data_IF_033512702456
#
_entry.id   IF_033512702456
#
_cell.length_a   1.000
_cell.length_b   1.000
_cell.length_c   1.000
_cell.angle_alpha   90.00
_cell.angle_beta   90.00
_cell.angle_gamma   90.00
#
_symmetry.space_group_name_H-M   'P 1'
#
loop_
_entity.id
_entity.type
_entity.pdbx_description
1 polymer ?
#
# COMPACT_ATOMS: atom_id res chain seq x y z
N UNK A 1 20.74 0.06 16.05
CA UNK A 1 20.28 -0.84 16.70
C UNK A 1 19.68 -0.83 17.78
N UNK A 2 20.26 -0.24 19.21
CA UNK A 2 19.42 -0.20 20.43
C UNK A 2 17.88 0.62 20.02
N UNK A 3 17.10 1.05 19.56
CA UNK A 3 16.13 2.00 19.09
C UNK A 3 15.30 0.23 18.42
N UNK A 4 15.74 0.25 17.72
CA UNK A 4 14.86 -1.35 17.06
C UNK A 4 15.02 -2.30 17.83
N UNK A 5 15.74 -2.50 18.44
CA UNK A 5 15.60 -3.67 19.99
C UNK A 5 14.86 -3.13 21.10
N UNK A 6 14.78 -1.92 21.24
CA UNK A 6 13.39 -1.41 22.47
C UNK A 6 12.23 -1.50 21.70
N UNK A 7 11.74 -1.23 20.00
CA UNK A 7 10.66 -1.54 19.94
C UNK A 7 10.56 -2.58 19.56
N UNK A 8 11.06 -3.65 18.98
CA UNK A 8 11.42 -5.37 19.26
C UNK A 8 10.46 -5.84 20.87
N UNK A 9 11.29 -5.46 22.06
CA UNK A 9 11.01 -5.76 23.24
C UNK A 9 9.48 -5.83 23.35
N UNK A 10 9.26 -4.59 22.90
CA UNK A 10 7.83 -3.41 23.20
C UNK A 10 6.82 -4.29 22.41
N UNK A 11 7.09 -5.19 21.46
CA UNK A 11 6.27 -6.07 20.31
C UNK A 11 6.16 -4.59 19.29
N UNK A 12 6.83 -3.40 19.29
CA UNK A 12 5.84 -2.54 18.30
C UNK A 12 6.59 -2.81 17.21
N UNK A 13 8.07 -3.60 16.69
CA UNK A 13 8.59 -4.26 15.39
C UNK A 13 7.89 -5.73 15.08
N UNK A 14 7.32 -5.31 13.75
CA UNK A 14 6.85 -6.62 13.33
C UNK A 14 7.06 -7.24 11.68
N UNK A 15 7.31 -7.82 11.31
CA UNK A 15 7.08 -8.67 10.20
C UNK A 15 6.02 -8.88 9.30
N UNK A 16 5.80 -8.08 8.42
CA UNK A 16 4.24 -8.48 7.36
C UNK A 16 4.34 -8.07 5.87
N UNK A 17 3.00 -9.10 5.61
CA UNK A 17 3.11 -8.73 4.34
C UNK A 17 1.93 -7.59 3.79
N UNK A 18 2.29 -6.56 3.57
CA UNK A 18 1.42 -5.71 2.91
C UNK A 18 1.48 -5.05 1.77
N UNK A 19 0.21 -4.53 1.00
CA UNK A 19 0.44 -4.56 -0.42
C UNK A 19 0.48 -2.62 0.20
N UNK A 20 1.92 -2.00 -0.54
CA UNK A 20 2.42 -0.95 -0.17
C UNK A 20 2.75 -0.30 -1.49
N UNK A 21 3.38 1.22 -1.25
CA UNK A 21 3.35 1.84 -2.71
C UNK A 21 5.10 1.55 -2.68
N UNK A 22 5.17 1.47 -3.88
CA UNK A 22 6.35 1.05 -4.33
C UNK A 22 6.81 1.57 -5.58
N UNK A 23 8.59 1.82 -5.88
CA UNK A 23 8.91 2.33 -7.25
C UNK A 23 9.97 1.41 -7.42
N UNK A 24 8.98 1.01 -8.44
CA UNK A 24 9.85 -0.13 -9.68
C UNK A 24 11.10 0.11 -10.04
N UNK A 25 10.97 1.14 -10.36
CA UNK A 25 12.83 1.81 -10.96
C UNK A 25 13.93 1.61 -9.49
N UNK A 26 13.37 2.14 -8.47
CA UNK A 26 14.65 2.13 -7.35
C UNK A 26 14.01 0.23 -6.86
N UNK A 27 13.56 -0.08 -7.17
CA UNK A 27 12.95 -1.76 -6.24
C UNK A 27 12.66 -1.33 -5.02
N UNK A 28 12.54 -0.51 -3.98
CA UNK A 28 12.11 -0.57 -2.61
C UNK A 28 10.44 0.06 -2.48
N UNK A 29 9.78 -0.64 -1.06
CA UNK A 29 8.63 0.02 -1.16
C UNK A 29 9.03 1.28 -0.43
N UNK A 30 8.06 2.40 -0.07
CA UNK A 30 8.17 3.77 -0.05
C UNK A 30 6.80 3.79 1.65
N UNK A 31 7.52 4.17 2.64
CA UNK A 31 6.54 5.23 3.47
C UNK A 31 5.84 5.89 3.44
N UNK A 32 4.62 6.22 4.32
CA UNK A 32 3.59 6.91 4.13
C UNK A 32 4.06 8.21 3.47
N UNK A 33 4.83 8.75 4.56
CA UNK A 33 5.40 10.23 4.42
C UNK A 33 6.37 10.50 3.27
N UNK A 34 7.37 9.32 2.68
CA UNK A 34 7.69 9.39 1.66
C UNK A 34 7.12 10.09 0.27
N UNK A 35 5.87 8.61 0.26
CA UNK A 35 4.94 9.04 -0.37
C UNK A 35 4.34 10.23 -0.57
N UNK A 36 4.15 11.07 0.99
CA UNK A 36 3.45 12.08 0.48
C UNK A 36 3.97 13.63 0.01
N UNK A 37 5.34 13.38 0.10
CA UNK A 37 6.35 14.23 -0.50
C UNK A 37 6.19 14.56 -2.49
N UNK A 38 5.67 13.23 -3.00
CA UNK A 38 5.58 13.19 -4.44
C UNK A 38 4.29 13.26 -4.86
N UNK A 39 3.70 13.81 -4.51
CA UNK A 39 2.33 13.72 -5.19
C UNK A 39 2.42 14.62 -6.86
N UNK A 40 1.35 14.45 -7.78
CA UNK A 40 1.51 15.25 -8.54
C UNK A 40 0.50 15.33 -9.95
N UNK A 41 -0.06 16.18 -10.04
CA UNK A 41 -1.32 16.14 -11.18
C UNK A 41 -0.54 15.67 -11.91
N UNK A 42 -1.29 14.35 -12.92
CA UNK A 42 -1.58 13.69 -14.07
C UNK A 42 -2.65 13.38 -14.95
N UNK A 43 -2.49 13.60 -16.23
CA UNK A 43 -3.64 13.11 -16.88
C UNK A 43 -3.46 11.85 -17.72
N UNK A 44 -3.82 10.76 -16.70
CA UNK A 44 -3.79 9.30 -16.83
C UNK A 44 -5.35 8.57 -17.97
N UNK A 45 -4.98 7.79 -18.89
CA UNK A 45 -6.10 7.30 -18.96
C UNK A 45 -6.85 6.71 -18.09
N UNK A 46 -8.45 6.97 -17.79
CA UNK A 46 -9.20 6.09 -17.13
C UNK A 46 -10.15 5.27 -18.28
N UNK A 47 -10.80 4.62 -17.50
CA UNK A 47 -11.65 3.16 -18.15
C UNK A 47 -12.82 2.78 -17.53
N UNK A 48 -13.97 2.73 -18.07
CA UNK A 48 -15.38 2.23 -17.34
C UNK A 48 -15.32 0.66 -17.89
N UNK A 49 -15.12 -0.45 -17.29
CA UNK A 49 -14.77 -1.61 -18.07
C UNK A 49 -16.67 -2.47 -17.71
N UNK A 50 -17.23 -3.05 -18.82
CA UNK A 50 -18.51 -3.51 -18.73
C UNK A 50 -18.09 -5.40 -17.95
N UNK A 51 -18.47 -5.56 -16.66
CA UNK A 51 -18.37 -7.18 -16.39
C UNK A 51 -19.97 -7.96 -16.40
N UNK A 52 -20.08 -8.54 -17.08
CA UNK A 52 -21.15 -9.58 -17.62
C UNK A 52 -21.57 -10.12 -16.41
N UNK A 53 -23.14 -10.23 -16.11
CA UNK A 53 -23.44 -10.86 -15.01
C UNK A 53 -23.75 -12.59 -15.03
N UNK A 54 -23.15 -13.29 -14.23
CA UNK A 54 -23.64 -15.17 -14.48
C UNK A 54 -24.94 -14.97 -14.22
N UNK A 55 -25.69 -15.63 -16.00
CA UNK A 55 -27.29 -16.46 -16.05
C UNK A 55 -27.70 -15.46 -16.17
N UNK A 56 -27.51 -13.92 -16.74
CA UNK A 56 -28.13 -12.98 -17.39
C UNK A 56 -27.85 -12.04 -18.44
N UNK A 57 -28.42 -12.58 -19.53
CA UNK A 57 -28.36 -12.01 -20.91
C UNK A 57 -27.98 -10.38 -20.90
N UNK A 58 -27.41 -9.96 -21.69
CA UNK A 58 -26.93 -8.79 -21.84
C UNK A 58 -27.06 -7.79 -20.51
N UNK A 59 -26.52 -8.67 -19.48
CA UNK A 59 -26.31 -7.69 -18.44
C UNK A 59 -25.28 -7.50 -17.54
N UNK A 60 -24.90 -5.99 -17.16
CA UNK A 60 -23.20 -5.88 -16.91
C UNK A 60 -23.46 -4.76 -15.87
N UNK A 61 -22.55 -4.96 -15.01
CA UNK A 61 -21.89 -4.55 -14.29
C UNK A 61 -21.07 -3.44 -14.47
N UNK A 62 -20.86 -1.94 -14.14
CA UNK A 62 -20.02 -1.05 -14.85
C UNK A 62 -18.83 -0.86 -13.58
N UNK A 63 -17.72 -1.09 -13.56
CA UNK A 63 -16.87 -0.56 -13.09
C UNK A 63 -16.02 0.44 -13.13
N UNK A 64 -15.62 1.73 -12.79
CA UNK A 64 -14.74 2.50 -12.95
C UNK A 64 -13.10 2.12 -12.81
N UNK A 65 -11.99 2.57 -13.49
CA UNK A 65 -10.75 2.51 -13.18
C UNK A 65 -9.74 3.68 -13.62
N UNK A 66 -8.92 4.18 -12.70
CA UNK A 66 -7.74 5.14 -13.10
C UNK A 66 -6.37 4.59 -13.62
N UNK A 67 -6.45 3.32 -13.43
CA UNK A 67 -5.57 1.87 -13.49
C UNK A 67 -5.93 1.12 -14.16
N UNK A 68 -6.15 0.80 -16.08
CA UNK A 68 -6.41 -0.40 -16.19
C UNK A 68 -5.74 -0.90 -16.19
N UNK A 69 -4.16 -0.95 -16.27
CA UNK A 69 -2.88 -1.84 -15.68
C UNK A 69 -3.39 -2.86 -14.84
N UNK A 70 -4.29 -2.55 -13.84
CA UNK A 70 -4.71 -3.53 -12.81
C UNK A 70 -5.96 -4.66 -13.24
N UNK A 71 -6.64 -4.36 -14.30
CA UNK A 71 -7.88 -4.76 -14.58
C UNK A 71 -7.29 -6.84 -15.07
N UNK A 72 -6.39 -6.95 -15.69
CA UNK A 72 -5.83 -8.30 -16.04
C UNK A 72 -6.27 -9.25 -14.82
N UNK A 73 -5.80 -8.24 -13.48
CA UNK A 73 -5.88 -8.94 -12.16
C UNK A 73 -6.88 -8.85 -11.55
N UNK A 74 -8.31 -8.55 -11.69
CA UNK A 74 -9.27 -8.58 -11.13
C UNK A 74 -10.09 -9.61 -10.75
N UNK A 75 -10.61 -9.59 -9.34
CA UNK A 75 -10.92 -11.39 -8.81
C UNK A 75 -12.47 -10.86 -7.96
N UNK A 76 -12.93 -9.29 -7.68
CA UNK A 76 -14.09 -8.95 -7.38
C UNK A 76 -14.65 -7.56 -7.95
N UNK A 77 -15.79 -7.03 -7.34
CA UNK A 77 -16.60 -6.05 -7.37
C UNK A 77 -17.00 -5.61 -6.11
N UNK A 78 -16.40 -4.18 -5.67
CA UNK A 78 -17.05 -3.75 -4.33
C UNK A 78 -18.12 -2.65 -4.91
N UNK A 79 -18.88 -3.06 -3.97
CA UNK A 79 -20.25 -1.84 -3.52
C UNK A 79 -20.61 -1.54 -2.27
N UNK A 80 -21.01 -0.08 -2.11
CA UNK A 80 -21.71 0.07 -0.61
C UNK A 80 -22.70 -0.56 -0.39
N UNK A 81 -23.50 -1.07 0.74
CA UNK A 81 -24.31 -1.73 0.96
C UNK A 81 -25.28 -0.72 0.76
N UNK A 82 -25.26 0.11 1.62
CA UNK A 82 -26.40 1.45 1.68
C UNK A 82 -26.49 2.02 0.43
N UNK A 83 -26.01 1.95 -0.72
CA UNK A 83 -26.27 2.95 -1.59
C UNK A 83 -27.37 2.49 -2.66
N UNK A 84 -28.28 3.33 -2.94
CA UNK A 84 -28.77 2.78 -4.16
C UNK A 84 -27.96 2.72 -5.81
N UNK A 85 -28.43 1.63 -6.01
CA UNK A 85 -27.73 0.73 -7.75
C UNK A 85 -29.39 0.53 -8.26
N UNK A 86 -28.70 1.09 -9.57
CA UNK A 86 -30.12 0.56 -10.78
C UNK A 86 -29.89 -0.30 -11.85
N UNK A 87 -30.62 -0.73 -12.46
CA UNK A 87 -30.20 -1.66 -13.37
C UNK A 87 -30.93 -0.59 -14.65
N UNK A 88 -30.12 0.04 -15.70
CA UNK A 88 -30.59 0.41 -17.08
C UNK A 88 -30.83 0.03 -17.98
N UNK A 89 -31.74 -0.02 -19.10
CA UNK A 89 -31.36 -0.45 -20.29
C UNK A 89 -30.96 0.33 -21.26
N UNK A 90 -29.60 0.01 -22.24
CA UNK A 90 -29.69 1.29 -22.94
C UNK A 90 -29.52 0.84 -24.49
N UNK A 91 -30.01 1.40 -25.77
CA UNK A 91 -29.48 0.72 -26.95
C UNK A 91 -27.45 1.65 -26.84
N UNK A 92 -26.93 -0.35 -27.13
CA UNK A 92 -25.43 0.48 -26.94
C UNK A 92 -25.10 -0.47 -29.05
N UNK A 93 -26.16 -0.39 -29.75
CA UNK A 93 -25.81 -0.65 -31.11
C UNK A 93 -26.40 1.12 -31.88
N UNK A 94 -26.59 0.84 -32.54
CA UNK A 94 -27.03 2.15 -33.40
C UNK A 94 -28.57 2.30 -33.58
N UNK A 95 -29.33 3.54 -34.45
CA UNK A 95 -30.55 3.62 -34.81
C UNK A 95 -31.12 2.08 -35.82
N UNK A 96 -30.58 2.44 -36.67
CA UNK A 96 -30.33 0.93 -37.74
C UNK A 96 -30.59 -0.46 -37.43
N UNK A 97 -29.25 -0.44 -36.34
CA UNK A 97 -29.29 -1.94 -35.86
C UNK A 97 -29.46 -2.12 -34.31
N UNK A 98 -30.78 -1.78 -33.59
CA UNK A 98 -30.41 -1.84 -32.22
C UNK A 98 -30.16 -3.01 -31.23
N UNK A 99 -28.72 -2.78 -30.50
CA UNK A 99 -28.15 -3.54 -29.49
C UNK A 99 -28.72 -3.33 -28.13
N UNK A 100 -29.73 -3.85 -27.04
CA UNK A 100 -29.93 -3.41 -25.83
C UNK A 100 -29.20 -4.21 -24.90
N UNK A 101 -28.29 -3.37 -23.89
CA UNK A 101 -27.99 -3.93 -22.79
C UNK A 101 -28.15 -2.91 -21.65
N UNK A 102 -28.53 -4.03 -20.77
CA UNK A 102 -28.71 -3.57 -19.27
C UNK A 102 -27.44 -3.14 -18.26
N UNK A 103 -27.22 -1.99 -17.89
CA UNK A 103 -26.19 -2.15 -17.16
C UNK A 103 -26.63 -1.47 -15.84
N UNK A 104 -25.55 -1.92 -14.63
CA UNK A 104 -25.68 -1.65 -13.47
C UNK A 104 -25.01 -1.00 -12.67
N UNK A 105 -25.15 0.24 -12.26
CA UNK A 105 -24.51 1.36 -10.95
C UNK A 105 -25.42 1.83 -10.62
N UNK A 106 -24.56 2.98 -9.76
CA UNK A 106 -25.22 3.78 -8.65
C UNK A 106 -26.39 4.58 -9.36
N UNK A 107 -26.82 4.90 -8.86
CA UNK A 107 -28.38 5.42 -9.12
C UNK A 107 -27.85 6.86 -9.39
N UNK A 108 -27.29 7.74 -8.26
CA UNK A 108 -26.90 8.85 -8.91
C UNK A 108 -25.87 9.21 -9.68
N UNK A 109 -24.90 8.18 -10.32
CA UNK A 109 -23.67 8.79 -11.13
C UNK A 109 -24.73 7.84 -12.40
N UNK A 110 -25.79 7.88 -12.83
CA UNK A 110 -26.40 7.15 -13.93
C UNK A 110 -26.14 8.59 -15.11
N UNK A 111 -26.41 9.63 -14.63
CA UNK A 111 -26.22 11.07 -15.46
C UNK A 111 -24.76 11.43 -15.93
N UNK A 112 -24.23 11.14 -14.69
CA UNK A 112 -22.59 11.36 -15.17
C UNK A 112 -22.02 9.81 -16.15
N UNK A 113 -21.97 8.96 -15.85
CA UNK A 113 -21.66 7.98 -16.88
C UNK A 113 -22.84 7.79 -18.40
N UNK A 114 -23.90 7.71 -18.19
CA UNK A 114 -24.12 7.35 -19.72
C UNK A 114 -24.42 8.65 -20.07
N UNK A 115 -24.21 10.00 -20.09
CA UNK A 115 -24.06 11.55 -20.54
C UNK A 115 -25.49 11.80 -21.21
N UNK A 116 -25.07 11.34 -22.76
CA UNK A 116 -26.17 11.83 -23.61
C UNK A 116 -27.35 10.49 -24.08
N UNK A 117 -26.76 9.33 -23.59
CA UNK A 117 -27.26 8.36 -23.86
C UNK A 117 -29.12 7.56 -23.17
N UNK A 118 -29.81 7.45 -24.33
CA UNK A 118 -31.43 7.60 -23.89
C UNK A 118 -31.05 6.16 -22.82
N UNK A 119 -31.92 6.35 -22.13
CA UNK A 119 -31.92 4.93 -21.13
C UNK A 119 -33.69 4.81 -20.64
N UNK A 120 -33.56 3.28 -20.22
CA UNK A 120 -34.86 2.44 -19.37
C UNK A 120 -34.54 2.60 -18.02
N UNK A 121 -35.45 3.08 -16.90
CA UNK A 121 -34.77 2.72 -15.69
C UNK A 121 -35.98 1.31 -15.45
N UNK A 122 -35.33 0.34 -15.73
CA UNK A 122 -35.36 -1.30 -15.11
C UNK A 122 -36.03 -1.43 -13.87
N UNK A 123 -35.19 -1.17 -12.94
CA UNK A 123 -35.40 -1.00 -11.14
C UNK A 123 -33.88 -0.73 -10.75
N UNK A 124 -34.59 -0.41 -8.90
CA UNK A 124 -33.49 -0.05 -8.23
C UNK A 124 -33.49 -0.51 -7.27
N UNK A 125 -32.77 -0.96 -6.68
CA UNK A 125 -32.22 -1.64 -5.34
C UNK A 125 -31.24 -0.94 -4.62
N UNK A 126 -31.14 -1.63 -3.23
CA UNK A 126 -29.90 -1.75 -2.41
C UNK A 126 -28.90 -2.11 -2.82
N UNK A 127 -27.61 -1.70 -2.56
CA UNK A 127 -26.41 -2.20 -2.35
C UNK A 127 -26.16 -3.66 -2.05
N UNK A 128 -26.99 -3.83 -0.74
CA UNK A 128 -26.80 -5.23 -0.43
C UNK A 128 -27.62 -6.58 -0.88
N UNK A 129 -27.99 -6.00 -2.29
CA UNK A 129 -29.13 -7.29 -2.97
C UNK A 129 -27.92 -7.33 -4.22
N UNK A 130 -27.20 -6.29 -4.26
CA UNK A 130 -25.81 -6.97 -5.76
C UNK A 130 -24.61 -7.97 -4.36
N UNK A 131 -25.24 -8.18 -2.99
CA UNK A 131 -23.78 -8.99 -2.53
C UNK A 131 -23.81 -9.99 -2.94
N UNK A 132 -23.00 -11.11 -3.49
CA UNK A 132 -22.77 -11.94 -4.06
C UNK A 132 -23.07 -12.41 -5.19
N UNK A 133 -23.71 -11.66 -5.91
CA UNK A 133 -23.91 -11.29 -7.44
C UNK A 133 -22.31 -12.26 -8.23
N UNK A 134 -22.46 -13.21 -8.82
CA UNK A 134 -21.72 -13.43 -9.92
C UNK A 134 -21.21 -12.92 -11.24
N UNK A 135 -19.99 -12.92 -11.61
CA UNK A 135 -19.53 -12.14 -12.65
C UNK A 135 -18.45 -13.25 -14.03
N UNK A 136 -18.91 -13.44 -15.21
CA UNK A 136 -17.84 -13.84 -15.80
C UNK A 136 -16.50 -13.42 -15.56
N UNK A 137 -15.29 -13.47 -15.74
CA UNK A 137 -14.05 -13.28 -15.58
C UNK A 137 -13.73 -12.04 -17.17
N UNK A 138 -13.38 -10.84 -16.14
CA UNK A 138 -13.06 -10.02 -17.51
C UNK A 138 -12.31 -10.13 -18.39
N UNK A 139 -11.06 -10.18 -17.71
CA UNK A 139 -9.89 -11.14 -18.36
C UNK A 139 -8.97 -12.19 -18.37
N UNK A 140 -9.01 -13.33 -18.94
CA UNK A 140 -8.07 -14.53 -18.74
C UNK A 140 -7.25 -15.19 -18.32
N UNK A 141 -6.33 -13.86 -17.62
CA UNK A 141 -5.36 -14.30 -17.28
C UNK A 141 -4.86 -14.65 -15.73
N UNK A 142 -6.15 -13.99 -14.59
CA UNK A 142 -6.02 -14.46 -13.46
C UNK A 142 -6.32 -15.85 -13.33
N UNK A 143 -5.75 -16.66 -13.07
CA UNK A 143 -6.09 -18.44 -11.97
C UNK A 143 -6.28 -17.95 -10.82
N UNK A 144 -7.14 -17.75 -10.32
CA UNK A 144 -7.50 -17.57 -8.77
C UNK A 144 -7.44 -18.79 -8.06
N UNK A 145 -7.13 -19.14 -6.82
CA UNK A 145 -7.07 -20.68 -6.24
C UNK A 145 -8.08 -20.06 -5.04
N UNK A 146 -9.85 -20.36 -5.15
CA UNK A 146 -10.93 -19.42 -4.09
C UNK A 146 -11.51 -19.14 -4.78
N UNK A 147 -12.40 -18.48 -3.69
CA UNK A 147 -13.23 -17.07 -3.87
C UNK A 147 -13.05 -16.53 -4.97
N UNK A 148 -13.47 -16.15 -5.84
CA UNK A 148 -13.12 -15.09 -7.02
C UNK A 148 -14.41 -14.61 -7.84
N UNK A 149 -14.41 -13.42 -8.53
CA UNK A 149 -15.74 -12.58 -9.63
C UNK A 149 -17.02 -12.84 -9.22
N UNK A 150 -17.18 -11.91 -7.87
CA UNK A 150 -18.13 -11.64 -6.85
C UNK A 150 -17.91 -10.36 -6.28
N UNK A 151 -19.65 -10.06 -6.67
CA UNK A 151 -19.71 -8.84 -5.31
C UNK A 151 -19.58 -8.81 -4.08
N UNK A 152 -18.90 -8.06 -3.60
CA UNK A 152 -18.53 -8.05 -2.28
C UNK A 152 -18.96 -6.26 -1.91
N UNK A 153 -18.89 -6.51 -0.10
CA UNK A 153 -18.68 -5.30 0.28
C UNK A 153 -17.62 -4.65 1.04
N UNK A 154 -17.63 -3.00 0.63
CA UNK A 154 -16.43 -2.13 1.23
C UNK A 154 -17.61 -0.71 1.75
N UNK A 155 -17.07 -0.14 3.08
CA UNK A 155 -17.72 1.07 3.02
C UNK A 155 -16.55 2.44 2.77
N UNK A 156 -15.36 2.19 1.71
CA UNK A 156 -15.21 3.05 1.57
C UNK A 156 -15.37 2.84 0.10
N UNK A 157 -16.23 2.85 -0.99
CA UNK A 157 -16.95 2.80 -1.82
C UNK A 157 -17.61 4.24 -1.61
N UNK A 158 -17.29 5.33 -2.57
CA UNK A 158 -17.76 6.55 -2.61
C UNK A 158 -18.76 6.85 -4.21
N UNK A 159 -19.53 8.01 -3.83
CA UNK A 159 -20.57 8.27 -5.28
C UNK A 159 -19.79 9.55 -5.65
N UNK A 160 -18.65 9.90 -5.43
CA UNK A 160 -18.51 11.87 -6.41
C UNK A 160 -17.67 11.10 -7.49
N UNK A 161 -16.85 9.90 -7.70
CA UNK A 161 -16.30 9.62 -9.35
C UNK A 161 -17.03 8.39 -9.17
N UNK A 162 -17.16 8.03 -10.50
CA UNK A 162 -16.39 6.69 -11.65
C UNK A 162 -18.73 6.09 -12.11
N UNK A 163 -18.51 5.23 -11.19
CA UNK A 163 -19.89 4.28 -11.37
C UNK A 163 -20.65 4.08 -10.45
N UNK A 164 -19.94 4.06 -8.68
CA UNK A 164 -20.26 3.77 -7.64
C UNK A 164 -19.89 2.60 -7.17
N UNK A 165 -19.12 1.56 -8.29
CA UNK A 165 -18.91 0.43 -8.13
C UNK A 165 -17.10 0.27 -8.37
N UNK A 166 -15.96 -0.16 -7.37
CA UNK A 166 -15.17 -0.42 -7.63
C UNK A 166 -14.85 -1.75 -8.15
N UNK A 167 -13.64 -1.89 -8.99
CA UNK A 167 -12.88 -3.03 -9.36
C UNK A 167 -12.09 -3.51 -8.30
N UNK A 168 -11.69 -4.66 -7.43
CA UNK A 168 -10.79 -5.14 -6.26
C UNK A 168 -9.88 -6.00 -7.86
N UNK A 169 -8.49 -5.50 -7.48
CA UNK A 169 -7.38 -6.21 -7.01
C UNK A 169 -6.43 -6.35 -6.46
N UNK A 170 -6.55 -7.45 -5.39
CA UNK A 170 -5.93 -7.26 -3.92
C UNK A 170 -4.42 -7.08 -4.38
N UNK A 171 -3.92 -7.34 -5.14
CA UNK A 171 -2.25 -6.91 -5.05
C UNK A 171 -1.67 -5.53 -5.31
N UNK A 172 -2.74 -4.89 -6.09
CA UNK A 172 -2.64 -3.30 -6.24
C UNK A 172 -3.06 -2.16 -5.58
N UNK A 173 -3.89 -2.68 -4.62
CA UNK A 173 -4.69 -1.42 -3.87
C UNK A 173 -4.29 -1.89 -2.09
N UNK A 174 -4.19 -1.09 -1.24
CA UNK A 174 -4.18 -1.22 0.16
C UNK A 174 -5.65 -1.84 0.58
N UNK A 175 -6.68 -0.86 0.28
CA UNK A 175 -8.23 -0.68 0.31
C UNK A 175 -8.59 -2.44 -0.48
N UNK A 176 -8.02 -2.65 -1.40
CA UNK A 176 -8.47 -3.90 -2.05
C UNK A 176 -8.19 -5.26 -0.99
N UNK A 177 -6.67 -5.04 -0.98
CA UNK A 177 -5.97 -5.96 -0.28
C UNK A 177 -6.92 -6.10 1.01
N UNK A 178 -7.34 -5.46 1.89
CA UNK A 178 -8.17 -5.13 2.64
C UNK A 178 -9.38 -5.86 2.36
N UNK A 179 -10.12 -5.24 2.29
CA UNK A 179 -11.57 -5.74 1.36
C UNK A 179 -11.75 -7.54 1.33
N UNK A 180 -10.64 -7.50 0.16
CA UNK A 180 -10.67 -8.97 -0.49
C UNK A 180 -10.29 -9.98 0.87
N UNK A 181 -9.50 -9.89 1.39
CA UNK A 181 -8.81 -10.58 2.69
C UNK A 181 -10.35 -10.52 3.71
N UNK A 182 -10.75 -9.64 3.85
CA UNK A 182 -11.96 -9.52 4.98
C UNK A 182 -13.30 -10.45 4.09
N UNK A 183 -13.09 -10.31 3.20
CA UNK A 183 -14.47 -11.47 2.69
C UNK A 183 -14.15 -12.63 1.67
N UNK A 184 -12.67 -13.19 2.23
CA UNK A 184 -12.23 -14.28 1.69
C UNK A 184 -12.07 -14.33 0.29
N UNK A 185 -11.70 -13.18 -0.69
CA UNK A 185 -11.53 -13.44 -1.90
C UNK A 185 -9.67 -13.82 -2.26
N UNK A 186 -9.79 -14.38 -2.92
CA UNK A 186 -8.13 -15.20 -3.57
C UNK A 186 -7.09 -13.98 -3.57
N UNK A 187 -6.21 -14.21 -3.81
CA UNK A 187 -5.07 -13.32 -4.15
C UNK A 187 -4.22 -13.91 -5.45
N UNK A 188 -4.60 -13.20 -6.27
CA UNK A 188 -3.08 -13.26 -7.65
C UNK A 188 -2.76 -11.62 -8.36
N UNK A 189 -1.30 -12.23 -8.35
CA UNK A 189 -0.06 -10.76 -8.02
C UNK A 189 0.47 -11.29 -10.25
N UNK A 190 0.02 -10.54 -10.95
CA UNK A 190 0.45 -10.78 -11.97
C UNK A 190 1.85 -9.58 -12.86
N UNK A 191 2.28 -8.94 -11.65
CA UNK A 191 3.43 -7.99 -11.66
C UNK A 191 4.83 -8.10 -11.27
N UNK A 192 5.22 -8.00 -12.13
CA UNK A 192 6.66 -8.62 -11.30
C UNK A 192 7.26 -7.23 -10.73
N UNK A 193 8.71 -7.84 -9.91
CA UNK A 193 9.23 -6.08 -8.59
C UNK A 193 9.92 -5.26 -9.86
N UNK A 194 10.47 -5.44 -11.10
CA UNK A 194 10.32 -4.03 -12.18
C UNK A 194 9.08 -3.71 -12.17
N UNK A 195 7.96 -4.12 -12.08
CA UNK A 195 6.60 -3.32 -12.32
C UNK A 195 6.40 -3.69 -13.77
N UNK A 196 6.46 -5.23 -14.26
CA UNK A 196 6.61 -5.84 -15.71
C UNK A 196 5.12 -6.94 -15.63
N UNK A 197 4.69 -6.67 -16.55
CA UNK A 197 3.33 -8.12 -16.27
C UNK A 197 3.94 -9.50 -16.85
N UNK A 198 3.97 -10.66 -16.09
CA UNK A 198 4.29 -11.96 -15.79
C UNK A 198 4.13 -12.11 -17.04
N UNK A 199 4.95 -13.32 -17.24
CA UNK A 199 4.10 -14.51 -18.81
C UNK A 199 3.13 -14.71 -18.85
N UNK A 200 2.09 -15.29 -17.96
CA UNK A 200 1.07 -15.58 -17.70
C UNK A 200 -0.02 -13.93 -18.80
N UNK A 201 0.18 -13.10 -18.81
CA UNK A 201 -0.59 -12.07 -19.35
C UNK A 201 0.17 -11.70 -20.70
N UNK A 202 -0.09 -12.79 -21.61
CA UNK A 202 0.73 -12.85 -23.01
C UNK A 202 0.76 -12.06 -23.50
N UNK A 203 -0.45 -11.07 -23.95
CA UNK A 203 -0.22 -9.97 -24.82
C UNK A 203 0.79 -8.93 -24.57
N UNK A 204 1.18 -8.61 -23.11
CA UNK A 204 1.98 -7.86 -22.57
C UNK A 204 3.06 -8.14 -21.66
N UNK A 205 3.36 -9.16 -22.21
CA UNK A 205 4.24 -9.88 -20.73
C UNK A 205 5.93 -9.29 -20.34
N UNK A 206 6.21 -9.29 -19.79
CA UNK A 206 8.01 -8.22 -20.06
C UNK A 206 7.32 -6.61 -19.70
N UNK A 207 6.46 -6.20 -20.11
CA UNK A 207 6.22 -4.57 -20.56
C UNK A 207 5.90 -3.86 -19.13
N UNK A 208 6.17 -2.73 -19.04
CA UNK A 208 5.87 -1.81 -17.55
C UNK A 208 4.19 -1.85 -17.86
N UNK A 209 3.68 -1.98 -16.65
CA UNK A 209 2.25 -2.12 -16.24
C UNK A 209 1.44 -0.78 -17.10
N UNK A 210 2.25 0.29 -16.85
CA UNK A 210 1.31 1.70 -17.14
C UNK A 210 1.75 2.11 -18.72
N UNK A 211 2.58 1.22 -18.67
CA UNK A 211 2.58 1.49 -20.57
C UNK A 211 1.33 1.01 -21.75
N UNK A 212 0.93 -0.07 -21.05
CA UNK A 212 0.02 -1.05 -21.52
C UNK A 212 -1.62 -0.31 -21.10
N UNK A 213 -2.01 0.53 -20.58
CA UNK A 213 -3.20 1.21 -19.85
C UNK A 213 -3.59 1.24 -21.60
N UNK A 214 -3.27 2.28 -22.58
CA UNK A 214 -4.08 1.90 -24.11
C UNK A 214 -4.22 0.76 -24.79
N UNK A 215 -3.23 -0.11 -24.80
CA UNK A 215 -3.59 -1.61 -25.33
C UNK A 215 -4.64 -2.19 -24.45
N UNK A 216 -4.42 -2.16 -23.35
CA UNK A 216 -5.49 -3.03 -22.50
C UNK A 216 -7.05 -2.19 -23.00
N UNK A 217 -7.29 -1.40 -22.66
CA UNK A 217 -8.47 -0.54 -23.31
C UNK A 217 -9.02 -0.83 -24.90
N UNK A 218 -7.20 -1.35 -25.67
CA UNK A 218 -7.92 -1.46 -26.91
C UNK A 218 -8.29 -2.81 -26.67
N UNK A 219 -7.81 -3.52 -26.04
CA UNK A 219 -8.20 -5.09 -26.11
C UNK A 219 -9.83 -5.12 -25.43
N UNK A 220 -10.08 -4.86 -24.42
CA UNK A 220 -11.42 -4.59 -23.86
C UNK A 220 -12.60 -4.25 -24.88
N UNK A 221 -11.87 -3.20 -25.96
CA UNK A 221 -13.23 -2.81 -26.66
C UNK A 221 -13.22 -3.35 -27.69
N UNK A 222 -12.31 -4.43 -28.24
CA UNK A 222 -12.48 -5.40 -29.35
C UNK A 222 -13.20 -6.77 -28.57
N UNK A 223 -13.40 -6.84 -27.58
CA UNK A 223 -13.52 -7.99 -26.97
C UNK A 223 -15.44 -7.12 -26.40
N UNK A 224 -15.95 -6.46 -26.23
CA UNK A 224 -16.78 -5.49 -26.47
C UNK A 224 -17.39 -5.81 -24.64
N UNK A 225 -16.07 -5.83 -24.22
CA UNK A 225 -16.23 -5.58 -22.48
C UNK A 225 -15.58 -3.87 -22.12
N UNK A 226 -15.27 -2.85 -22.99
CA UNK A 226 -15.46 -1.34 -22.45
C UNK A 226 -16.59 -0.90 -22.82
N UNK A 227 -16.79 -0.45 -21.88
CA UNK A 227 -18.02 0.82 -22.13
C UNK A 227 -17.58 2.50 -22.54
N UNK A 228 -16.73 2.71 -21.54
CA UNK A 228 -16.13 4.28 -21.86
C UNK A 228 -14.92 4.50 -21.73
N UNK A 229 -13.74 5.29 -21.92
CA UNK A 229 -12.26 5.56 -21.97
C UNK A 229 -12.22 7.44 -22.01
N UNK A 230 -11.51 7.78 -20.71
CA UNK A 230 -11.40 9.28 -21.43
C UNK A 230 -10.10 9.70 -20.47
N UNK A 231 -9.37 10.57 -20.45
CA UNK A 231 -8.56 11.28 -20.06
C UNK A 231 -8.73 11.92 -18.52
N UNK A 232 -8.44 11.33 -17.27
CA UNK A 232 -8.93 11.87 -16.27
C UNK A 232 -7.63 12.90 -15.62
N UNK A 233 -7.57 14.15 -14.78
CA UNK A 233 -6.29 15.20 -14.21
C UNK A 233 -6.92 14.64 -12.73
N UNK A 234 -5.90 13.83 -12.17
CA UNK A 234 -5.59 13.50 -10.80
C UNK A 234 -4.43 13.36 -10.33
N UNK A 235 -4.69 13.52 -8.58
CA UNK A 235 -3.14 13.56 -8.08
C UNK A 235 -2.94 12.01 -7.57
N UNK A 236 -1.43 12.36 -8.62
CA UNK A 236 -0.92 10.36 -8.21
C UNK A 236 0.44 10.45 -7.41
N UNK A 237 0.70 9.82 -6.77
CA UNK A 237 2.35 9.61 -6.32
C UNK A 237 3.27 9.38 -6.92
N UNK A 238 4.50 10.18 -6.73
CA UNK A 238 5.68 9.77 -7.72
C UNK A 238 6.65 9.63 -6.35
N UNK A 239 7.48 8.35 -7.11
CA UNK A 239 8.96 8.24 -6.05
C UNK A 239 10.04 9.80 -5.79
N UNK A 240 9.79 10.61 -4.47
CA UNK A 240 10.30 11.57 -4.08
C UNK A 240 11.74 11.53 -4.35
N UNK A 241 12.78 10.08 -5.15
CA UNK A 241 14.06 10.03 -5.07
C UNK A 241 14.09 10.27 -6.65
N UNK A 242 13.29 9.30 -7.24
CA UNK A 242 13.67 9.55 -9.09
C UNK A 242 12.73 9.77 -9.77
N UNK A 243 11.18 10.62 -9.34
CA UNK A 243 10.55 10.77 -9.94
C UNK A 243 9.46 9.75 -10.96
N UNK A 244 9.63 8.67 -10.44
CA UNK A 244 8.72 7.36 -11.27
C UNK A 244 7.19 7.45 -10.52
N UNK A 245 6.09 6.75 -11.67
CA UNK A 245 5.18 6.77 -10.55
C UNK A 245 5.14 5.58 -9.46
N UNK A 246 4.71 5.54 -8.90
CA UNK A 246 4.78 4.44 -7.86
C UNK A 246 3.33 3.67 -8.23
N UNK A 247 3.98 2.44 -7.95
CA UNK A 247 2.70 1.30 -7.79
C UNK A 247 2.57 0.60 -6.56
N UNK A 248 1.51 0.07 -6.54
CA UNK A 248 0.59 -0.07 -4.91
C UNK A 248 1.27 -1.55 -5.22
N UNK A 249 1.95 -2.90 -4.46
CA UNK A 249 2.74 -3.62 -5.01
C UNK A 249 2.72 -4.59 -2.93
N UNK A 250 2.67 -6.13 -3.27
CA UNK A 250 2.79 -6.59 -2.41
C UNK A 250 4.06 -7.33 -2.25
N UNK A 251 4.63 -7.01 -0.91
CA UNK A 251 5.89 -7.06 -0.07
C UNK A 251 5.78 -7.79 1.20
N UNK A 252 6.54 -8.43 1.48
CA UNK A 252 7.04 -8.32 2.62
C UNK A 252 8.13 -7.14 3.40
N UNK A 253 8.23 -7.02 4.53
CA UNK A 253 8.51 -5.58 5.26
C UNK A 253 8.55 -5.74 5.94
N UNK A 254 9.15 -4.96 7.25
CA UNK A 254 9.74 -4.66 8.33
C UNK A 254 8.69 -3.36 8.72
N UNK A 255 8.06 -3.74 10.02
CA UNK A 255 7.15 -2.39 10.34
C UNK A 255 6.81 -2.01 11.71
N UNK A 256 6.84 -0.20 12.22
CA UNK A 256 6.51 -0.32 13.55
C UNK A 256 5.26 0.06 13.63
N UNK A 257 4.64 -0.66 14.41
CA UNK A 257 3.18 -0.52 14.95
C UNK A 257 2.75 1.06 15.06
N UNK A 258 3.10 1.45 14.73
CA UNK A 258 2.90 3.05 15.06
C UNK A 258 1.07 3.26 15.59
N UNK A 259 0.59 2.72 14.25
CA UNK A 259 -1.29 2.27 15.37
C UNK A 259 -2.09 2.10 16.13
N UNK A 260 -0.37 1.36 16.78
CA UNK A 260 -1.22 1.14 18.62
C UNK A 260 -0.74 2.15 19.61
N UNK A 261 -0.07 3.28 18.97
CA UNK A 261 0.70 4.22 20.11
C UNK A 261 -0.18 5.66 19.43
N UNK A 262 -1.16 5.47 18.45
CA UNK A 262 -2.18 6.72 17.65
C UNK A 262 -2.56 7.92 19.00
N UNK A 263 -3.15 7.21 20.00
CA UNK A 263 -3.21 7.90 21.37
C UNK A 263 -2.28 9.13 21.98
N UNK A 264 -1.00 8.24 21.97
CA UNK A 264 0.19 8.66 22.65
C UNK A 264 0.77 10.03 21.79
N UNK A 265 0.70 9.68 20.61
CA UNK A 265 1.50 10.36 19.87
C UNK A 265 0.49 11.90 19.66
N UNK A 266 -0.95 11.89 19.92
CA UNK A 266 -1.63 13.16 19.69
C UNK A 266 -1.95 13.53 21.00
N UNK A 267 -1.46 12.78 22.33
CA UNK A 267 -1.02 13.19 23.25
C UNK A 267 0.06 14.30 23.22
N UNK A 268 0.73 13.75 22.84
CA UNK A 268 2.66 14.38 23.33
C UNK A 268 2.31 15.68 21.71
N UNK A 269 1.37 15.49 20.65
CA UNK A 269 1.47 16.59 20.01
C UNK A 269 1.37 17.66 20.41
N UNK A 270 -0.37 17.26 21.36
CA UNK A 270 -0.71 18.56 22.40
C UNK A 270 0.01 19.07 23.21
N UNK A 271 0.82 18.24 23.59
CA UNK A 271 1.68 19.39 24.54
C UNK A 271 2.79 19.89 24.22
N UNK A 272 3.04 20.39 22.38
CA UNK A 272 3.99 20.88 21.43
C UNK A 272 3.55 22.48 21.07
N UNK A 273 4.14 23.39 21.11
CA UNK A 273 3.91 24.69 20.78
C UNK A 273 4.04 24.86 19.47
N UNK A 274 3.16 24.75 18.90
CA UNK A 274 3.04 25.06 17.51
C UNK A 274 3.51 26.41 17.17
N UNK A 275 4.02 26.94 16.46
CA UNK A 275 4.17 28.17 14.92
C UNK A 275 4.04 27.72 13.50
N UNK A 276 3.10 28.14 13.30
CA UNK A 276 1.62 28.29 13.80
C UNK A 276 0.59 27.52 14.20
N UNK A 277 -0.02 27.46 15.39
CA UNK A 277 -0.83 27.11 16.05
C UNK A 277 -1.71 26.10 15.29
N UNK A 278 -1.90 26.62 14.26
CA UNK A 278 -3.21 25.91 13.60
C UNK A 278 -2.62 24.44 12.90
N UNK A 279 -1.28 24.28 12.85
CA UNK A 279 -0.71 22.99 12.70
C UNK A 279 -0.96 21.63 13.87
N UNK A 280 -1.07 22.09 14.99
CA UNK A 280 -1.13 20.79 16.08
C UNK A 280 -2.45 20.35 15.63
N UNK A 281 -3.38 21.18 15.86
CA UNK A 281 -4.87 20.49 15.31
C UNK A 281 -5.18 20.38 13.59
N UNK A 282 -4.67 20.69 12.84
CA UNK A 282 -4.72 20.60 11.62
C UNK A 282 -3.92 19.65 10.42
N UNK A 283 -3.03 19.93 9.89
CA UNK A 283 -1.93 19.41 9.08
C UNK A 283 -1.65 18.12 9.77
N UNK A 284 -0.70 18.52 11.16
CA UNK A 284 -0.01 17.48 11.55
C UNK A 284 -0.89 16.60 12.66
N UNK A 285 -1.55 17.28 13.21
CA UNK A 285 -3.01 16.75 14.37
C UNK A 285 -3.42 15.39 13.65
N UNK A 286 -4.17 15.73 12.57
CA UNK A 286 -5.16 15.42 11.75
C UNK A 286 -4.71 13.88 10.98
N UNK A 287 -3.06 14.06 10.86
CA UNK A 287 -2.26 13.05 9.99
C UNK A 287 -1.69 12.07 11.19
N UNK A 288 -1.66 12.61 12.59
CA UNK A 288 -1.71 11.55 13.68
C UNK A 288 -2.73 10.59 14.13
N UNK A 289 -4.12 11.57 14.00
CA UNK A 289 -4.68 10.99 14.70
C UNK A 289 -5.60 9.78 13.39
N UNK A 290 -4.75 9.76 12.53
CA UNK A 290 -4.94 8.87 11.04
C UNK A 290 -3.52 7.98 10.69
N UNK A 291 -2.95 7.88 12.02
CA UNK A 291 -1.09 7.57 11.62
C UNK A 291 -1.73 5.74 11.08
N UNK A 292 -0.73 5.16 10.54
CA UNK A 292 -0.68 3.63 10.21
C UNK A 292 0.56 3.29 10.19
N UNK A 293 0.75 2.06 10.54
CA UNK A 293 2.15 1.36 10.93
C UNK A 293 3.23 1.62 9.72
N UNK A 294 4.40 2.00 10.26
CA UNK A 294 5.45 3.15 9.19
C UNK A 294 6.43 1.47 8.78
N UNK A 295 6.09 1.13 7.64
CA UNK A 295 7.23 0.88 6.93
C UNK A 295 9.11 0.68 6.96
N UNK A 296 9.43 0.40 7.67
CA UNK A 296 11.16 0.61 7.93
C UNK A 296 12.24 0.07 6.88
N UNK A 297 11.67 -1.10 6.27
CA UNK A 297 12.81 -1.60 5.58
C UNK A 297 13.31 -1.38 4.15
N UNK A 298 13.71 -1.46 3.61
CA UNK A 298 14.69 -1.15 2.28
C UNK A 298 15.13 -1.70 1.75
N UNK A 299 14.74 -2.36 0.49
CA UNK A 299 15.64 -2.60 -0.74
C UNK A 299 17.17 -1.82 -1.26
N UNK A 300 17.81 -1.48 -0.37
CA UNK A 300 19.45 -0.78 -0.78
C UNK A 300 20.31 -1.60 -0.17
N UNK A 301 21.52 -1.33 -1.20
CA UNK A 301 22.70 -1.49 -0.70
C UNK A 301 23.15 -0.75 0.33
N UNK A 302 23.79 0.79 0.35
CA UNK A 302 23.90 1.42 1.13
C UNK A 302 22.48 1.97 2.65
N UNK A 303 22.79 2.11 3.81
CA UNK A 303 22.42 2.29 4.68
C UNK A 303 22.04 1.86 5.93
N UNK A 304 22.17 2.11 7.12
CA UNK A 304 21.72 0.93 8.35
C UNK A 304 21.41 -0.31 7.79
N UNK A 305 22.12 -1.35 8.75
CA UNK A 305 20.87 -2.90 8.19
C UNK A 305 20.43 -2.67 9.60
N UNK A 306 19.49 -3.64 8.54
CA UNK A 306 18.29 -4.16 10.02
C UNK A 306 19.22 -5.16 10.77
N UNK A 307 18.37 -4.95 11.78
CA UNK A 307 19.48 -5.70 13.20
C UNK A 307 18.78 -6.82 13.37
N UNK A 308 18.03 -7.17 12.45
CA UNK A 308 17.13 -8.79 12.75
C UNK A 308 18.06 -10.37 11.61
N UNK A 309 17.84 -11.51 12.62
CA UNK A 309 18.83 -12.67 12.27
C UNK A 309 17.50 -13.35 12.52
N UNK A 310 16.92 -14.04 11.25
CA UNK A 310 16.11 -15.07 11.12
C UNK A 310 16.75 -16.89 10.82
N UNK A 311 16.32 -17.49 11.48
CA UNK A 311 16.63 -18.67 11.38
C UNK A 311 16.42 -19.80 9.73
N UNK A 312 17.14 -20.59 9.59
CA UNK A 312 17.39 -20.88 8.18
C UNK A 312 16.51 -22.06 8.17
N UNK A 313 16.21 -22.87 9.06
CA UNK A 313 15.42 -24.17 9.07
C UNK A 313 13.90 -23.41 9.08
N UNK A 314 12.95 -23.90 8.01
CA UNK A 314 11.64 -23.53 8.15
C UNK A 314 11.43 -23.75 8.87
N UNK A 315 11.23 -24.62 9.49
CA UNK A 315 10.16 -25.60 10.73
C UNK A 315 10.31 -25.01 11.92
N UNK A 316 11.70 -23.97 12.07
CA UNK A 316 11.62 -23.03 13.42
C UNK A 316 11.10 -21.63 13.00
N UNK A 317 11.89 -20.85 12.12
CA UNK A 317 11.34 -19.25 11.71
C UNK A 317 11.64 -18.52 12.90
N UNK A 318 12.78 -19.18 13.76
CA UNK A 318 13.00 -18.38 14.81
C UNK A 318 13.35 -16.77 14.61
N UNK A 319 13.19 -15.65 15.08
CA UNK A 319 14.08 -14.85 14.88
C UNK A 319 14.31 -13.92 16.12
N UNK A 320 15.77 -13.23 16.06
CA UNK A 320 16.76 -12.51 16.57
C UNK A 320 16.72 -11.16 16.65
N UNK A 321 16.30 -9.89 17.34
CA UNK A 321 17.09 -8.56 17.07
C UNK A 321 18.20 -8.54 18.00
N UNK A 322 18.92 -7.92 17.64
CA UNK A 322 20.23 -7.49 18.38
C UNK A 322 20.35 -5.57 18.27
N UNK A 323 20.83 -5.39 19.72
CA UNK A 323 20.21 -4.19 19.83
C UNK A 323 22.00 -3.73 20.12
N UNK A 324 23.44 -4.25 20.35
CA UNK A 324 24.24 -3.47 20.52
C UNK A 324 25.27 -4.57 19.56
N UNK A 325 26.97 -4.24 19.98
CA UNK A 325 28.02 -5.01 19.27
C UNK A 325 27.94 -6.01 20.28
N UNK A 326 28.10 -5.92 21.52
CA UNK A 326 28.74 -6.54 22.91
C UNK A 326 26.97 -7.72 22.19
N UNK A 327 26.10 -7.76 22.47
CA UNK A 327 25.01 -9.03 21.98
C UNK A 327 25.36 -9.47 20.89
N UNK A 328 25.67 -8.83 20.23
CA UNK A 328 26.01 -9.21 18.59
C UNK A 328 27.46 -10.43 18.72
N UNK A 329 28.60 -9.82 19.64
CA UNK A 329 29.68 -10.86 19.83
C UNK A 329 29.33 -12.16 20.76
N UNK A 330 28.41 -11.70 21.40
CA UNK A 330 27.95 -13.11 22.46
C UNK A 330 27.03 -13.87 21.64
N UNK A 331 26.16 -13.54 20.72
CA UNK A 331 25.76 -14.62 20.02
C UNK A 331 26.00 -15.05 18.73
N UNK A 332 27.31 -14.23 17.89
CA UNK A 332 27.32 -14.85 16.81
C UNK A 332 27.95 -15.71 16.65
N UNK A 333 28.51 -17.06 15.97
CA UNK A 333 28.95 -18.19 15.08
C UNK A 333 30.61 -17.92 15.27
N UNK A 334 30.48 -16.70 14.63
CA UNK A 334 32.31 -16.21 14.42
C UNK A 334 31.84 -14.20 13.85
N UNK A 335 32.44 -13.90 14.49
CA UNK A 335 32.47 -12.24 13.93
C UNK A 335 33.57 -11.42 14.32
N UNK A 336 33.82 -10.55 13.90
CA UNK A 336 35.48 -10.15 14.03
C UNK A 336 35.52 -8.85 15.22
N UNK A 337 36.59 -8.91 15.32
CA UNK A 337 36.31 -7.55 17.05
C UNK A 337 36.52 -5.93 16.56
N UNK A 338 37.00 -6.06 15.43
CA UNK A 338 36.65 -5.12 14.71
C UNK A 338 35.27 -4.53 13.64
N UNK A 339 34.57 -5.16 13.63
CA UNK A 339 33.33 -5.50 12.79
C UNK A 339 32.74 -4.27 11.93
N UNK A 340 32.44 -3.83 10.73
CA UNK A 340 32.15 -3.03 10.76
C UNK A 340 30.65 -3.44 10.16
N UNK A 341 29.54 -2.45 10.54
CA UNK A 341 27.78 -2.97 10.85
C UNK A 341 27.30 -2.46 9.75
N UNK A 342 27.76 -2.23 8.39
CA UNK A 342 27.81 -1.92 7.33
C UNK A 342 27.56 -2.90 6.49
N UNK A 343 26.58 -3.14 5.37
CA UNK A 343 27.06 -4.11 3.77
C UNK A 343 28.48 -4.04 3.22
N UNK A 344 29.67 -5.08 3.24
CA UNK A 344 28.79 -6.16 2.93
C UNK A 344 29.21 -7.05 4.13
N UNK A 345 29.70 -6.09 5.18
CA UNK A 345 30.76 -6.86 6.08
C UNK A 345 29.49 -7.54 7.75
N UNK A 346 28.34 -6.58 7.99
CA UNK A 346 27.66 -7.07 8.80
C UNK A 346 26.72 -8.58 8.14
N UNK A 347 26.41 -8.64 6.60
CA UNK A 347 25.86 -9.99 5.81
C UNK A 347 26.65 -11.02 6.32
N UNK A 348 27.68 -11.12 6.46
CA UNK A 348 28.64 -12.28 6.75
C UNK A 348 28.47 -13.36 8.44
N UNK A 349 27.68 -12.16 9.21
CA UNK A 349 28.07 -12.54 10.40
C UNK A 349 26.40 -13.40 10.56
N UNK A 350 26.83 -14.34 11.37
CA UNK A 350 25.94 -15.57 11.54
C UNK A 350 25.76 -15.68 12.65
N UNK A 351 24.08 -15.54 13.23
CA UNK A 351 24.03 -16.26 14.68
C UNK A 351 23.38 -17.97 14.56
N UNK A 352 23.71 -18.26 16.02
CA UNK A 352 23.28 -19.33 16.30
C UNK A 352 21.83 -19.60 17.22
N UNK A 353 21.03 -20.10 16.30
CA UNK A 353 19.76 -20.38 16.74
C UNK A 353 20.28 -20.90 17.93
N UNK A 354 18.93 -20.43 18.99
CA UNK A 354 18.73 -20.74 20.58
C UNK A 354 17.45 -22.06 21.23
N UNK A 355 16.38 -22.35 19.66
CA UNK A 355 15.95 -23.27 19.86
C UNK A 355 16.00 -24.50 18.95
N UNK A 356 16.71 -24.46 18.01
CA UNK A 356 16.83 -25.69 17.26
C UNK A 356 18.56 -25.73 17.00
N UNK A 357 19.50 -24.70 17.55
CA UNK A 357 20.81 -25.08 17.26
C UNK A 357 21.56 -24.38 15.51
N UNK A 358 20.43 -24.47 14.77
CA UNK A 358 20.97 -24.26 13.34
C UNK A 358 21.75 -22.72 13.21
N UNK A 359 22.08 -22.27 12.04
CA UNK A 359 22.38 -21.17 11.44
C UNK A 359 21.11 -20.17 11.89
N UNK A 360 21.54 -18.92 11.69
CA UNK A 360 20.62 -17.57 11.23
C UNK A 360 21.28 -16.63 10.87
N UNK A 361 20.48 -16.02 9.55
CA UNK A 361 21.25 -14.91 8.46
C UNK A 361 20.24 -13.65 8.91
N UNK A 362 21.19 -12.83 8.35
CA UNK A 362 20.75 -11.21 8.65
C UNK A 362 19.15 -10.98 7.45
N UNK A 363 18.47 -10.57 8.22
CA UNK A 363 17.31 -9.53 6.80
C UNK A 363 18.11 -8.50 6.15
N UNK A 364 18.05 -9.06 5.00
CA UNK A 364 18.77 -8.07 3.76
C UNK A 364 18.46 -6.89 3.51
N UNK A 365 17.60 -6.17 3.89
CA UNK A 365 17.43 -5.15 4.19
C UNK A 365 17.98 -4.44 4.83
N UNK A 366 18.24 -2.02 4.58
CA UNK A 366 18.77 -1.63 5.13
C UNK A 366 17.08 -0.94 5.78
N UNK A 367 17.28 -0.10 6.92
CA UNK A 367 16.17 0.57 7.42
C UNK A 367 16.32 2.48 6.72
N UNK A 368 14.91 2.88 6.78
CA UNK A 368 14.59 3.70 6.42
C UNK A 368 15.77 4.99 6.76
N UNK A 369 16.26 5.88 5.82
CA UNK A 369 17.00 6.68 6.48
C UNK A 369 16.25 8.25 7.36
N UNK A 370 14.69 8.24 7.29
CA UNK A 370 13.88 8.72 8.01
C UNK A 370 14.11 8.67 9.72
N UNK A 371 14.68 7.28 10.05
CA UNK A 371 14.54 6.59 11.13
C UNK A 371 15.56 6.57 12.10
N UNK A 372 16.75 6.57 10.52
CA UNK A 372 18.09 7.66 10.95
C UNK A 372 18.09 9.02 11.71
N UNK A 373 17.24 9.54 10.80
CA UNK A 373 17.27 11.01 11.25
C UNK A 373 16.10 11.36 11.93
N UNK A 374 15.34 10.94 12.34
CA UNK A 374 14.36 10.76 13.98
C UNK A 374 15.02 10.11 14.92
N UNK A 375 16.01 9.45 14.94
CA UNK A 375 17.08 9.20 15.80
C UNK A 375 18.27 9.94 16.48
N UNK A 376 18.07 11.18 15.87
CA UNK A 376 19.21 12.05 15.98
C UNK A 376 19.08 12.68 17.63
N UNK A 377 17.59 12.65 18.21
CA UNK A 377 17.57 13.54 19.87
C UNK A 377 18.06 12.56 20.32
N UNK A 378 18.68 10.70 20.66
CA UNK A 378 19.36 10.11 21.26
C UNK A 378 20.67 9.68 20.54
N UNK A 379 20.84 9.49 19.48
CA UNK A 379 21.58 8.85 18.97
C UNK A 379 22.95 9.74 18.76
N UNK A 380 23.26 11.11 18.82
CA UNK A 380 23.97 12.14 18.76
C UNK A 380 24.90 12.03 20.33
N UNK A 381 24.33 11.64 21.09
CA UNK A 381 25.02 11.54 22.85
C UNK A 381 25.15 9.99 22.76
N UNK A 382 24.98 8.82 22.01
CA UNK A 382 25.14 7.49 21.96
C UNK A 382 24.35 6.90 22.99
N UNK A 383 23.21 7.17 23.00
CA UNK A 383 22.10 6.54 24.25
C UNK A 383 21.76 5.66 24.29
N UNK A 384 22.02 4.67 25.14
CA UNK A 384 22.12 4.58 26.72
C UNK A 384 23.63 4.26 27.14
N UNK A 385 24.74 4.37 25.69
CA UNK A 385 25.51 3.36 26.25
C UNK A 385 26.67 4.74 26.63
N UNK A 386 26.34 6.04 26.27
CA UNK A 386 27.32 6.79 26.65
C UNK A 386 26.14 8.13 27.19
N UNK A 387 26.85 9.20 28.03
CA UNK A 387 26.29 10.51 27.62
C UNK A 387 24.99 10.43 28.21
N UNK A 388 24.61 9.81 28.95
CA UNK A 388 23.07 9.54 29.22
C UNK A 388 22.51 11.17 29.98
N UNK A 389 23.23 11.52 30.72
CA UNK A 389 23.18 12.85 31.67
C UNK A 389 23.26 14.18 30.60
N UNK A 390 23.76 13.95 29.48
CA UNK A 390 23.66 14.87 28.02
C UNK A 390 22.43 14.75 28.01
N UNK A 391 21.86 13.25 27.65
CA UNK A 391 20.44 13.12 27.07
C UNK A 391 19.51 13.75 27.76
N UNK A 392 19.61 13.07 29.35
CA UNK A 392 18.36 13.87 30.13
C UNK A 392 17.97 15.26 30.37
N UNK A 393 19.49 15.73 30.26
CA UNK A 393 19.15 17.33 30.22
C UNK A 393 18.66 18.04 29.13
N UNK A 394 18.87 17.45 27.89
CA UNK A 394 18.44 18.45 26.42
C UNK A 394 17.46 16.86 25.52
N UNK A 395 16.72 16.13 26.53
CA UNK A 395 15.49 15.84 25.95
C UNK A 395 14.90 15.75 26.59
N UNK A 396 12.69 16.14 26.43
CA UNK A 396 12.69 16.90 24.54
C UNK A 396 13.52 17.92 24.55
N UNK A 397 13.79 18.06 22.94
CA UNK A 397 14.49 19.64 22.43
C UNK A 397 13.51 20.48 22.72
N UNK A 398 14.06 22.17 23.34
CA UNK A 398 13.56 23.22 23.69
C UNK A 398 13.11 23.79 22.27
N UNK A 399 13.88 24.14 21.09
CA UNK A 399 13.44 24.17 19.84
C UNK A 399 13.48 23.78 18.66
N UNK A 400 13.20 23.82 18.04
CA UNK A 400 12.89 23.08 16.68
C UNK A 400 12.59 24.06 15.31
N UNK A 401 12.99 24.01 14.28
CA UNK A 401 12.44 24.88 13.29
C UNK A 401 12.56 24.55 11.60
N UNK A 402 11.66 23.80 11.35
CA UNK A 402 11.69 23.03 9.85
C UNK A 402 10.91 23.97 9.01
N UNK A 403 10.53 23.86 7.55
CA UNK A 403 9.45 24.32 6.85
C UNK A 403 8.34 22.94 7.04
N UNK A 404 6.90 23.78 6.93
CA UNK A 404 5.91 23.09 7.05
C UNK A 404 5.96 21.51 6.27
N UNK A 405 5.92 21.09 5.26
CA UNK A 405 6.59 19.86 4.63
C UNK A 405 7.12 19.07 5.85
N UNK A 406 8.07 19.03 6.84
CA UNK A 406 8.40 18.34 7.41
C UNK A 406 7.28 17.80 8.63
N UNK A 407 6.15 18.39 8.65
CA UNK A 407 5.08 17.38 9.17
C UNK A 407 4.37 16.00 8.22
N UNK A 408 5.13 15.99 7.53
CA UNK A 408 5.34 14.88 6.42
C UNK A 408 6.79 14.06 6.42
N UNK A 409 7.71 14.51 7.18
CA UNK A 409 9.31 13.95 7.38
C UNK A 409 9.23 13.96 8.84
N UNK A 410 10.94 15.01 8.69
CA UNK A 410 11.33 15.24 9.80
C UNK A 410 10.45 15.00 11.20
N UNK A 411 10.05 15.87 11.64
CA UNK A 411 9.42 16.31 12.73
C UNK A 411 7.93 14.87 12.84
N UNK A 412 7.35 14.56 11.84
CA UNK A 412 6.86 12.51 12.34
C UNK A 412 7.48 12.03 12.89
N UNK A 413 8.84 11.95 12.17
CA UNK A 413 9.49 10.76 12.82
C UNK A 413 10.56 10.97 14.33
N UNK A 414 10.77 12.16 14.52
CA UNK A 414 11.25 12.62 16.02
C UNK A 414 10.08 12.27 17.11
N UNK A 415 8.81 12.64 16.30
CA UNK A 415 7.60 11.99 17.40
C UNK A 415 7.45 11.28 17.59
N UNK A 416 7.47 10.10 16.28
CA UNK A 416 7.15 8.58 16.41
C UNK A 416 8.03 8.11 17.53
N UNK A 417 9.51 8.33 17.33
CA UNK A 417 10.45 7.96 17.64
C UNK A 417 10.52 8.15 19.39
N UNK A 418 10.43 9.35 19.41
CA UNK A 418 10.13 10.45 20.83
C UNK A 418 9.14 9.77 21.77
N UNK A 419 7.87 9.26 20.61
CA UNK A 419 6.69 8.55 21.56
C UNK A 419 7.18 7.50 22.00
N UNK A 420 7.49 6.27 20.73
CA UNK A 420 7.56 4.82 20.69
C UNK A 420 8.67 5.01 21.79
N UNK A 421 10.05 5.43 22.79
CA UNK A 421 10.97 4.81 23.19
C UNK A 421 10.79 5.03 24.98
N UNK A 422 10.66 7.10 24.57
CA UNK A 422 10.36 7.55 25.88
C UNK A 422 9.27 7.96 26.28
#
# INVERSE_FOLDING_TARGET
WWALKELWKKGLLYEGHKVMPYCPRCGTALSSHEVAQGYKDVKDLTCIAKFKVKGKENTYILAWTTTPWTLPSNLALCVNKSYIYAEVKVNAGTEEEPKYENYILAKDLISAVLKDKEYELVKEFKGEELLGTEYEQLMPFAKPEGKAFVVIHGDYVTLTDGTGIVHIAPAYGEDDSLVAKQNGIAFVNLVDKSGKFVKEVEPWAGRFVRDCNEDICKWLAEHGKLFAKEKHLHSYPHCWRCDTPLLYYPKESWFVAMSKLRDELVANNNKVNWYPDTIRTGRFGKFLENVIDWGISRDRYWGTPLPIWTCEDENCGHQECIGSIAELKEKAIDCPDDIELHKPYIDNVHLKCPKCGKEMKRAKEVIDCWFDSGSMPFAQWHYPFENKEMFDNNFPAGFISEAIDQTRGWFYTLTALGTALF
#
